data_IF_942568842441
#
_entry.id   IF_942568842441
#
_cell.length_a   1.000
_cell.length_b   1.000
_cell.length_c   1.000
_cell.angle_alpha   90.00
_cell.angle_beta   90.00
_cell.angle_gamma   90.00
#
_symmetry.space_group_name_H-M   'P 1'
#
loop_
_entity.id
_entity.type
_entity.pdbx_description
1 polymer ?
#
# COMPACT_ATOMS: atom_id res chain seq x y z
N UNK A 1 -16.15 6.94 10.23
CA UNK A 1 -15.47 5.86 10.38
C UNK A 1 -15.69 5.28 11.86
N UNK A 2 -15.97 4.24 12.22
CA UNK A 2 -15.91 3.60 13.51
C UNK A 2 -14.56 4.50 14.49
N UNK A 3 -14.85 4.64 15.35
CA UNK A 3 -14.07 5.45 16.46
C UNK A 3 -12.87 4.60 16.51
N UNK A 4 -13.11 3.17 16.96
CA UNK A 4 -11.85 2.36 16.59
C UNK A 4 -10.70 2.69 15.69
N UNK A 5 -11.04 2.45 14.59
CA UNK A 5 -9.81 3.06 13.57
C UNK A 5 -9.40 4.21 13.04
N UNK A 6 -10.02 5.17 13.93
CA UNK A 6 -9.40 6.63 13.68
C UNK A 6 -7.68 6.45 14.40
N UNK A 7 -7.91 6.21 15.52
CA UNK A 7 -7.00 5.39 16.37
C UNK A 7 -5.79 4.42 16.09
N UNK A 8 -6.15 3.87 14.78
CA UNK A 8 -5.18 2.73 13.96
C UNK A 8 -4.44 3.69 12.94
N UNK A 9 -4.85 4.69 12.36
CA UNK A 9 -4.35 5.58 11.44
C UNK A 9 -3.37 6.77 11.99
N UNK A 10 -2.33 6.74 11.12
CA UNK A 10 -1.30 8.18 11.89
C UNK A 10 -0.79 8.82 10.44
N UNK A 11 -1.60 10.01 9.98
CA UNK A 11 -1.33 10.56 9.45
C UNK A 11 0.40 11.47 8.85
N UNK A 12 1.06 10.92 8.11
CA UNK A 12 2.57 11.37 7.47
C UNK A 12 2.72 12.89 6.61
N UNK A 13 1.55 13.17 5.99
CA UNK A 13 1.65 14.63 4.99
C UNK A 13 0.02 14.58 5.00
N UNK A 14 0.14 15.98 4.77
CA UNK A 14 -1.43 16.78 4.24
C UNK A 14 -1.80 16.44 3.10
N UNK A 15 -2.80 16.05 2.85
CA UNK A 15 -3.60 16.39 1.69
C UNK A 15 -3.27 17.65 1.08
N UNK A 16 -2.82 17.67 -0.48
CA UNK A 16 -2.74 18.85 -1.27
C UNK A 16 -3.84 18.94 -2.29
N UNK A 17 -4.48 18.16 -2.86
CA UNK A 17 -5.56 17.93 -3.69
C UNK A 17 -6.00 16.74 -4.22
N UNK A 18 -7.68 16.74 -4.53
CA UNK A 18 -8.25 15.79 -5.20
C UNK A 18 -7.39 14.82 -5.94
N UNK A 19 -7.91 13.76 -5.64
CA UNK A 19 -6.91 12.39 -6.47
C UNK A 19 -8.25 11.70 -6.88
N UNK A 20 -7.28 10.91 -8.06
CA UNK A 20 -8.60 10.13 -9.29
C UNK A 20 -8.64 8.50 -7.90
N UNK A 21 -7.70 8.06 -7.38
CA UNK A 21 -8.36 6.69 -6.17
C UNK A 21 -7.86 7.03 -5.33
N UNK A 22 -7.59 5.88 -4.54
CA UNK A 22 -7.17 5.72 -3.55
C UNK A 22 -5.68 4.20 -3.97
N UNK A 23 -4.46 4.76 -2.97
CA UNK A 23 -3.43 3.58 -2.95
C UNK A 23 -3.41 2.71 -1.50
N UNK A 24 -3.27 1.62 -1.52
CA UNK A 24 -2.70 0.92 -0.80
C UNK A 24 -1.41 0.26 -1.40
N UNK A 25 -0.15 0.54 -0.15
CA UNK A 25 1.04 0.19 -0.33
C UNK A 25 1.11 -0.81 0.92
N UNK A 26 0.34 -2.19 0.65
CA UNK A 26 1.11 -3.74 1.44
C UNK A 26 2.30 -3.46 1.11
N UNK A 27 2.88 -4.05 2.61
CA UNK A 27 4.19 -4.33 2.37
C UNK A 27 4.09 -5.45 3.72
N UNK A 28 3.79 -5.35 4.91
CA UNK A 28 3.92 -6.16 6.30
C UNK A 28 2.55 -7.10 5.91
N UNK A 29 1.47 -6.40 5.79
CA UNK A 29 0.35 -7.18 6.12
C UNK A 29 -0.75 -7.47 4.93
N UNK A 30 0.68 -8.57 4.45
CA UNK A 30 0.06 -9.57 3.26
C UNK A 30 -1.01 -10.49 3.37
N UNK A 31 -2.54 -9.81 3.53
CA UNK A 31 -3.84 -10.57 3.50
C UNK A 31 -4.54 -9.31 3.15
N UNK A 32 -6.05 -9.69 2.69
CA UNK A 32 -7.17 -9.62 2.21
C UNK A 32 -8.06 -9.18 3.58
N UNK A 33 -8.36 -9.90 4.15
CA UNK A 33 -8.43 -10.30 5.13
C UNK A 33 -8.68 -9.67 6.49
N UNK A 34 -9.37 -9.30 7.48
CA UNK A 34 -8.72 -8.49 8.42
C UNK A 34 -7.47 -7.53 8.55
N UNK A 35 -7.22 -6.72 7.62
CA UNK A 35 -6.12 -5.82 7.33
C UNK A 35 -7.16 -4.59 7.54
N UNK A 36 -6.39 -3.94 8.79
CA UNK A 36 -7.13 -2.66 8.92
C UNK A 36 -6.39 -1.63 8.28
N UNK A 37 -5.42 -1.26 7.21
CA UNK A 37 -4.69 -0.51 6.63
C UNK A 37 -5.54 -0.63 5.17
N UNK A 38 -6.00 -2.20 4.58
CA UNK A 38 -6.79 -2.16 3.89
C UNK A 38 -8.33 -1.71 3.94
N UNK A 39 -8.78 -2.30 4.83
CA UNK A 39 -10.24 -1.28 5.35
C UNK A 39 -10.05 0.16 5.49
N UNK A 40 -9.15 1.00 6.06
CA UNK A 40 -9.02 2.50 5.95
C UNK A 40 -9.07 2.83 4.69
N UNK A 41 -8.22 2.47 3.60
CA UNK A 41 -8.06 2.86 2.48
C UNK A 41 -9.36 2.49 1.51
N UNK A 42 -9.90 1.42 1.86
CA UNK A 42 -11.69 1.41 1.13
C UNK A 42 -12.08 2.34 1.93
N UNK A 43 -12.65 2.66 3.03
CA UNK A 43 -13.44 3.33 3.84
C UNK A 43 -13.02 4.83 2.82
N UNK A 44 -11.83 5.40 2.91
CA UNK A 44 -11.67 6.56 2.30
C UNK A 44 -12.30 6.53 0.77
N UNK A 45 -11.87 5.26 -0.21
CA UNK A 45 -12.31 5.22 -1.51
C UNK A 45 -13.84 5.49 -1.63
N UNK A 46 -14.41 4.76 -1.13
CA UNK A 46 -16.11 4.54 -0.43
C UNK A 46 -16.26 6.10 -0.17
N UNK A 47 -15.94 6.70 0.65
CA UNK A 47 -16.41 7.63 0.79
C UNK A 47 -16.25 8.82 -0.26
N UNK A 48 -15.32 8.68 -0.63
CA UNK A 48 -15.12 9.84 -2.30
C UNK A 48 -15.46 9.28 -3.37
N UNK A 49 -16.22 8.12 -3.62
CA UNK A 49 -16.60 7.29 -4.73
C UNK A 49 -15.74 7.19 -6.01
N UNK A 50 -14.37 6.66 -5.37
CA UNK A 50 -13.40 6.96 -6.24
C UNK A 50 -12.75 5.23 -5.89
N UNK A 51 -11.90 4.90 -7.32
CA UNK A 51 -11.45 3.18 -7.05
C UNK A 51 -10.59 3.51 -5.65
N UNK A 52 -10.32 2.14 -5.49
CA UNK A 52 -9.04 1.44 -4.64
C UNK A 52 -8.20 0.94 -5.36
N UNK A 53 -6.83 0.78 -5.40
CA UNK A 53 -6.12 -0.26 -5.95
C UNK A 53 -4.86 -0.39 -4.67
N UNK A 54 -4.31 -1.71 -4.64
CA UNK A 54 -3.21 -2.55 -4.20
C UNK A 54 -2.11 -2.61 -5.10
N UNK A 55 -0.93 -2.03 -4.09
CA UNK A 55 0.32 -1.96 -4.71
C UNK A 55 1.32 -2.73 -3.53
N UNK A 56 1.66 -3.54 -4.35
CA UNK A 56 3.07 -4.67 -3.25
C UNK A 56 4.59 -4.28 -4.44
N UNK A 57 5.69 -3.58 -3.58
CA UNK A 57 6.60 -3.92 -4.46
C UNK A 57 7.98 -4.47 -3.58
N UNK A 58 8.31 -5.51 -4.54
CA UNK A 58 9.12 -6.87 -4.90
C UNK A 58 10.31 -5.78 -5.31
N UNK A 59 11.45 -5.85 -3.54
CA UNK A 59 13.08 -5.69 -4.17
C UNK A 59 13.16 -6.84 -4.71
N UNK A 60 14.57 -6.54 -5.79
CA UNK A 60 15.01 -7.21 -6.23
C UNK A 60 16.28 -8.03 -5.13
N UNK A 61 16.73 -7.50 -4.48
CA UNK A 61 17.24 -7.65 -3.17
C UNK A 61 16.83 -7.07 -1.70
N UNK A 62 16.23 -7.87 -1.10
CA UNK A 62 16.15 -7.99 0.11
C UNK A 62 17.00 -8.11 1.55
N UNK A 63 18.22 -8.10 2.28
CA UNK A 63 18.57 -8.58 3.18
C UNK A 63 19.07 -9.64 3.02
N UNK A 64 19.13 -10.69 3.86
CA UNK A 64 19.21 -12.15 3.95
C UNK A 64 18.21 -13.18 3.52
N UNK A 65 17.09 -13.04 3.12
CA UNK A 65 15.89 -13.97 2.03
C UNK A 65 16.53 -14.85 1.36
N UNK A 66 16.23 -16.13 1.81
CA UNK A 66 16.71 -17.14 1.12
C UNK A 66 15.33 -17.51 0.07
N UNK A 67 15.68 -18.27 -1.09
CA UNK A 67 14.65 -18.42 -1.89
C UNK A 67 13.13 -18.84 -1.09
N UNK A 68 13.43 -19.77 -0.70
CA UNK A 68 12.08 -20.25 0.21
C UNK A 68 11.46 -19.33 0.88
N UNK A 69 11.84 -18.15 1.35
CA UNK A 69 11.13 -17.16 1.70
C UNK A 69 10.60 -16.37 0.86
N UNK A 70 10.83 -16.35 -0.39
CA UNK A 70 10.53 -15.29 -1.44
C UNK A 70 9.46 -16.42 -2.10
N UNK A 71 10.00 -17.70 -2.16
CA UNK A 71 8.45 -18.89 -2.83
C UNK A 71 7.49 -18.35 -2.12
N UNK A 72 7.57 -18.66 -0.89
CA UNK A 72 5.98 -18.78 0.21
C UNK A 72 5.57 -17.10 0.18
N UNK A 73 6.47 -16.77 -0.12
CA UNK A 73 5.54 -14.92 0.02
C UNK A 73 4.88 -14.41 -1.76
N UNK A 74 5.46 -15.26 -2.45
CA UNK A 74 4.90 -14.94 -4.00
C UNK A 74 4.09 -15.80 -3.93
N UNK A 75 3.67 -17.42 -3.44
CA UNK A 75 2.80 -17.77 -3.31
C UNK A 75 1.52 -17.70 -2.69
N UNK A 76 1.26 -16.78 -1.58
CA UNK A 76 0.86 -15.82 -1.14
C UNK A 76 0.02 -14.78 -1.40
N UNK A 77 1.00 -14.08 -2.31
CA UNK A 77 0.46 -13.08 -3.31
C UNK A 77 0.03 -13.38 -4.09
N UNK A 78 -0.16 -14.49 -4.85
CA UNK A 78 -1.39 -15.20 -5.68
C UNK A 78 -2.54 -15.45 -5.11
N UNK A 79 -2.49 -15.76 -3.97
CA UNK A 79 -4.00 -15.54 -2.98
C UNK A 79 -4.18 -14.17 -2.48
N UNK A 80 -3.92 -13.45 -2.60
CA UNK A 80 -4.26 -12.17 -1.89
C UNK A 80 -4.43 -11.38 -3.54
N UNK A 81 -4.10 -11.83 -4.59
CA UNK A 81 -4.43 -11.34 -5.74
C UNK A 81 -5.82 -11.61 -6.36
N UNK A 82 -6.28 -13.00 -6.19
CA UNK A 82 -7.14 -13.90 -6.38
C UNK A 82 -8.49 -13.03 -5.25
N UNK A 83 -8.41 -13.05 -4.08
CA UNK A 83 -9.32 -12.30 -3.25
C UNK A 83 -9.61 -10.70 -3.24
N UNK A 84 -8.12 -10.23 -3.88
CA UNK A 84 -8.95 -8.70 -4.02
C UNK A 84 -9.64 -8.79 -5.40
N UNK A 85 -9.53 -9.56 -6.76
CA UNK A 85 -9.94 -9.55 -7.57
C UNK A 85 -11.59 -9.83 -7.44
N UNK A 86 -11.52 -10.84 -6.65
CA UNK A 86 -13.40 -10.92 -6.07
C UNK A 86 -13.81 -9.39 -5.66
N UNK A 87 -13.08 -8.79 -4.89
CA UNK A 87 -13.58 -7.58 -4.60
C UNK A 87 -13.32 -6.27 -5.25
N UNK A 88 -13.00 -6.71 -6.94
CA UNK A 88 -12.80 -5.80 -7.65
C UNK A 88 -11.62 -4.66 -7.65
N UNK A 89 -10.91 -4.86 -6.58
CA UNK A 89 -9.31 -4.71 -6.10
C UNK A 89 -8.51 -4.48 -6.87
N UNK A 90 -8.08 -3.73 -8.18
CA UNK A 90 -6.97 -4.39 -8.79
C UNK A 90 -5.80 -4.14 -7.99
N UNK A 91 -5.07 -5.12 -7.95
CA UNK A 91 -3.80 -5.75 -7.62
C UNK A 91 -2.66 -5.08 -8.50
N UNK A 92 -1.12 -4.72 -7.90
CA UNK A 92 -0.52 -4.10 -8.56
C UNK A 92 1.39 -4.82 -8.49
N UNK A 93 1.44 -5.55 -9.19
CA UNK A 93 2.87 -5.87 -8.51
C UNK A 93 3.98 -4.90 -9.27
N UNK A 94 5.14 -4.78 -7.87
CA UNK A 94 5.99 -3.88 -8.84
C UNK A 94 7.47 -4.83 -8.04
N UNK A 95 8.54 -4.32 -9.10
CA UNK A 95 9.57 -4.35 -9.16
C UNK A 95 10.35 -3.66 -9.15
N UNK A 96 11.41 -3.67 -8.06
CA UNK A 96 12.92 -3.00 -8.26
C UNK A 96 12.61 -1.91 -7.39
N UNK A 97 13.48 -1.16 -6.92
CA UNK A 97 13.08 0.45 -5.51
C UNK A 97 12.10 1.13 -5.46
N UNK A 98 11.71 0.51 -4.51
CA UNK A 98 10.49 0.82 -3.84
C UNK A 98 10.41 2.60 -4.05
N UNK A 99 11.18 3.63 -3.89
CA UNK A 99 10.83 5.20 -3.59
C UNK A 99 10.22 5.44 -5.16
N UNK A 100 11.52 4.83 -6.32
CA UNK A 100 10.93 5.28 -7.59
C UNK A 100 10.06 4.59 -8.07
N UNK A 101 9.87 3.14 -8.11
CA UNK A 101 8.33 2.78 -7.89
C UNK A 101 7.46 3.30 -7.88
N UNK A 102 7.04 3.66 -6.50
CA UNK A 102 5.92 4.57 -6.16
C UNK A 102 5.73 5.60 -6.44
N UNK A 103 6.86 6.22 -6.44
CA UNK A 103 6.97 7.41 -6.89
C UNK A 103 6.25 7.76 -8.76
N UNK A 104 6.62 6.81 -9.23
CA UNK A 104 6.19 6.14 -10.70
C UNK A 104 4.50 6.17 -10.71
N UNK A 105 3.95 5.23 -9.52
CA UNK A 105 2.91 4.87 -9.58
C UNK A 105 2.02 6.37 -9.15
N UNK A 106 2.73 6.99 -8.00
CA UNK A 106 2.05 8.04 -7.64
C UNK A 106 1.63 9.26 -8.82
N UNK A 107 2.28 9.50 -9.49
CA UNK A 107 2.68 10.45 -10.90
C UNK A 107 1.59 10.09 -11.37
N UNK A 108 1.72 8.60 -12.13
CA UNK A 108 0.48 8.31 -13.17
C UNK A 108 -0.52 8.07 -12.61
N UNK A 109 -1.23 7.77 -11.30
CA UNK A 109 -2.34 7.40 -10.97
C UNK A 109 -3.18 8.79 -10.32
N UNK A 110 -2.44 9.56 -10.17
CA UNK A 110 -2.64 10.94 -8.79
C UNK A 110 -3.57 10.72 -7.73
N UNK A 111 -3.25 10.11 -6.83
CA UNK A 111 -4.37 9.07 -5.54
C UNK A 111 -4.58 10.10 -5.26
N UNK A 112 -6.11 10.56 -4.26
CA UNK A 112 -6.47 11.32 -3.41
C UNK A 112 -5.40 10.55 -1.91
N UNK A 113 -5.35 9.45 -1.77
CA UNK A 113 -4.52 9.28 -0.62
C UNK A 113 -3.78 7.93 -0.92
N UNK A 114 -2.67 8.05 -0.17
CA UNK A 114 -1.76 6.75 0.01
C UNK A 114 -1.84 6.28 1.23
N UNK A 115 -2.27 5.01 1.48
CA UNK A 115 -2.09 3.85 2.61
C UNK A 115 -1.00 3.09 2.68
N UNK A 116 -0.59 2.87 4.04
CA UNK A 116 0.39 2.17 3.98
C UNK A 116 0.23 1.38 5.60
N UNK A 117 0.79 -0.03 5.45
CA UNK A 117 0.55 -0.30 6.26
C UNK A 117 1.99 -0.14 7.60
N UNK A 118 1.99 -0.75 8.95
CA UNK A 118 2.98 -0.14 9.97
C UNK A 118 4.12 -1.21 10.23
N UNK A 119 5.44 -0.73 10.10
CA UNK A 119 6.67 -1.49 10.54
C UNK A 119 7.39 -0.88 11.06
N UNK A 120 8.20 -1.49 12.31
CA UNK A 120 8.95 -0.41 13.10
C UNK A 120 9.57 -0.40 12.31
N UNK A 121 10.07 -1.05 11.67
CA UNK A 121 11.60 -1.24 10.65
C UNK A 121 12.29 -0.04 10.33
N UNK A 122 13.38 0.59 10.16
CA UNK A 122 13.73 1.90 9.77
C UNK A 122 13.77 1.90 8.62
N UNK A 123 13.90 0.95 7.42
CA UNK A 123 13.60 1.16 6.45
C UNK A 123 12.38 1.58 5.21
N UNK A 124 11.31 0.96 6.13
CA UNK A 124 10.15 0.89 5.45
C UNK A 124 9.55 2.83 5.72
N UNK A 125 10.16 3.03 6.98
CA UNK A 125 9.95 4.41 7.45
C UNK A 125 10.66 5.09 7.33
N UNK A 126 12.06 4.99 6.67
CA UNK A 126 12.69 6.22 5.69
C UNK A 126 11.77 6.45 4.03
N UNK A 127 11.11 5.27 3.94
CA UNK A 127 10.19 5.26 2.08
C UNK A 127 9.10 6.06 2.69
N UNK A 128 8.32 5.52 3.37
CA UNK A 128 7.22 6.44 4.02
C UNK A 128 7.31 7.90 4.41
N UNK A 129 8.60 8.13 4.51
CA UNK A 129 8.72 9.49 4.99
C UNK A 129 9.19 10.45 3.49
N UNK A 130 9.93 9.61 3.21
CA UNK A 130 10.30 10.01 1.77
C UNK A 130 9.45 10.56 0.65
N UNK A 131 8.59 9.58 0.50
CA UNK A 131 7.16 10.13 -0.38
C UNK A 131 6.63 10.77 0.32
N UNK A 132 6.45 10.97 1.64
CA UNK A 132 5.36 11.84 2.51
C UNK A 132 6.02 13.23 1.75
N UNK A 133 7.27 13.35 2.04
CA UNK A 133 8.58 15.02 1.84
C UNK A 133 8.13 15.12 0.55
N UNK A 134 8.54 14.42 -0.86
CA UNK A 134 8.09 14.60 -2.61
C UNK A 134 6.92 14.71 -2.89
N UNK A 135 6.02 14.47 -1.97
CA UNK A 135 4.67 14.77 -2.75
C UNK A 135 3.93 15.92 -2.04
N UNK A 136 4.76 17.17 -1.69
CA UNK A 136 4.92 18.38 -1.89
C UNK A 136 4.89 19.20 -3.01
#
# INVERSE_FOLDING_TARGET
MSDALKLRIRQLAKPQKEGKCVLYVMSRDQRVNDNHALLAAQKHALAKKIPLAVVFCLYEKVGYRAREHFAFMLDGLREVEADLAELNIPFMLLIGEGYERLSGVIHHTAPDAVYFDFSPLISPQTLQKKLAQSAL
#
